data_IF_770490863122
#
_entry.id   IF_770490863122
#
_cell.length_a   1.000
_cell.length_b   1.000
_cell.length_c   1.000
_cell.angle_alpha   90.00
_cell.angle_beta   90.00
_cell.angle_gamma   90.00
#
_symmetry.space_group_name_H-M   'P 1'
#
loop_
_entity.id
_entity.type
_entity.pdbx_description
1 polymer ?
#
# COMPACT_ATOMS: atom_id res chain seq x y z
N UNK A 1 12.30 -10.42 -0.71
CA UNK A 1 11.14 -9.02 -0.77
C UNK A 1 11.71 -8.20 -1.01
N UNK A 2 11.02 -7.53 -2.36
CA UNK A 2 11.05 -6.02 -2.01
C UNK A 2 11.18 -5.28 -0.92
N UNK A 3 11.50 -3.97 -0.41
CA UNK A 3 11.66 -3.38 0.83
C UNK A 3 11.59 -2.06 -0.13
N UNK A 4 10.14 -1.18 0.40
CA UNK A 4 10.11 0.35 -0.25
C UNK A 4 11.34 1.18 0.47
N UNK A 5 11.90 1.91 -0.11
CA UNK A 5 12.27 3.03 0.75
C UNK A 5 11.28 3.59 1.80
N UNK A 6 12.42 3.56 3.03
CA UNK A 6 11.46 4.16 4.60
C UNK A 6 11.20 5.81 4.25
N UNK A 7 11.75 6.34 3.91
CA UNK A 7 11.48 8.17 2.70
C UNK A 7 10.21 8.07 2.36
N UNK A 8 9.28 7.21 1.48
CA UNK A 8 8.29 7.24 1.07
C UNK A 8 6.96 5.98 1.34
N UNK A 9 7.46 5.39 2.41
CA UNK A 9 6.26 4.92 3.09
C UNK A 9 6.76 4.11 4.72
N UNK A 10 6.01 3.91 5.06
CA UNK A 10 6.61 2.97 6.89
C UNK A 10 5.48 1.67 7.34
N UNK A 11 6.16 0.53 7.25
CA UNK A 11 5.91 -0.03 7.55
C UNK A 11 4.54 -0.21 8.36
N UNK A 12 3.00 -1.38 7.94
CA UNK A 12 2.40 -1.22 9.03
C UNK A 12 2.12 -3.04 9.21
N UNK A 13 2.18 -3.86 8.47
CA UNK A 13 2.04 -5.23 8.80
C UNK A 13 2.58 -6.08 7.75
N UNK A 14 3.06 -7.52 8.21
CA UNK A 14 3.89 -8.46 6.94
C UNK A 14 3.27 -9.41 6.97
N UNK A 15 3.40 -10.41 6.20
CA UNK A 15 3.34 -11.60 5.99
C UNK A 15 3.89 -12.43 4.83
N UNK A 16 3.28 -13.38 5.16
CA UNK A 16 4.02 -14.29 3.40
C UNK A 16 3.50 -14.16 2.23
N UNK A 17 2.34 -13.50 2.22
CA UNK A 17 1.40 -13.26 1.02
C UNK A 17 1.32 -12.00 0.54
N UNK A 18 1.37 -10.62 1.41
CA UNK A 18 1.50 -9.34 1.69
C UNK A 18 2.36 -8.81 2.31
N UNK A 19 2.64 -7.78 1.86
CA UNK A 19 3.26 -6.65 2.98
C UNK A 19 2.32 -5.16 2.87
N UNK A 20 2.19 -4.35 3.84
CA UNK A 20 1.67 -3.81 3.95
C UNK A 20 1.96 -1.79 4.46
N UNK A 21 2.26 -1.15 3.86
CA UNK A 21 2.95 0.27 4.01
C UNK A 21 1.92 1.13 4.02
N UNK A 22 2.12 2.26 4.95
CA UNK A 22 1.26 3.26 4.58
C UNK A 22 2.26 4.20 3.94
N UNK A 23 1.75 5.58 3.24
CA UNK A 23 2.53 6.25 2.47
C UNK A 23 3.16 7.56 3.33
N UNK A 24 4.13 7.90 3.35
CA UNK A 24 4.90 9.18 3.97
C UNK A 24 4.78 10.44 3.11
N UNK A 25 4.51 11.08 3.13
CA UNK A 25 4.53 12.52 2.47
C UNK A 25 5.69 12.84 2.64
N UNK A 26 6.02 14.14 1.70
CA UNK A 26 7.80 14.76 1.87
C UNK A 26 7.65 15.56 3.14
N UNK A 27 6.54 16.32 3.68
CA UNK A 27 6.96 16.49 4.93
C UNK A 27 6.88 16.05 5.94
N UNK A 28 6.89 14.51 5.85
CA UNK A 28 6.73 13.55 6.67
C UNK A 28 5.19 13.30 7.61
N UNK A 29 4.52 13.52 7.02
CA UNK A 29 3.56 13.17 7.43
C UNK A 29 2.43 11.73 7.14
N UNK A 30 2.68 10.97 7.90
CA UNK A 30 1.64 9.49 7.60
C UNK A 30 -0.06 9.57 7.69
N UNK A 31 -0.56 9.99 6.59
CA UNK A 31 -1.97 10.33 7.11
C UNK A 31 -2.62 9.07 7.09
N UNK A 32 -2.39 7.92 7.30
CA UNK A 32 -3.50 6.78 7.36
C UNK A 32 -3.07 6.32 8.77
N UNK A 33 -1.46 6.65 9.15
CA UNK A 33 -1.26 6.32 10.76
C UNK A 33 -2.11 6.91 11.42
N UNK A 34 -1.92 8.02 10.99
CA UNK A 34 -2.67 9.79 11.91
C UNK A 34 -4.09 9.51 11.91
N UNK A 35 -4.84 8.98 11.09
CA UNK A 35 -5.99 8.15 11.14
C UNK A 35 -6.44 7.12 12.08
N UNK A 36 -5.37 6.31 11.89
CA UNK A 36 -5.77 4.61 12.78
C UNK A 36 -5.78 5.22 14.07
N UNK A 37 -4.36 6.20 14.08
CA UNK A 37 -4.61 6.97 15.77
C UNK A 37 -5.57 7.35 16.35
N UNK A 38 -6.54 8.00 15.86
CA UNK A 38 -7.51 8.39 15.98
C UNK A 38 -8.88 7.78 16.16
N UNK A 39 -8.93 6.71 15.45
CA UNK A 39 -9.91 5.55 16.06
C UNK A 39 -10.11 5.14 17.24
N UNK A 40 -10.99 4.73 17.89
CA UNK A 40 -11.19 3.93 19.27
C UNK A 40 -10.37 2.81 19.05
N UNK A 41 -10.13 2.02 19.96
CA UNK A 41 -9.52 1.01 20.43
C UNK A 41 -10.22 -0.22 20.00
N UNK A 42 -10.99 -0.39 20.02
CA UNK A 42 -12.09 -1.92 18.94
C UNK A 42 -11.65 -1.16 17.39
N UNK A 43 -12.11 -0.28 16.97
CA UNK A 43 -11.45 -0.62 15.60
C UNK A 43 -10.39 0.05 14.96
N UNK A 44 -9.28 0.24 15.88
CA UNK A 44 -7.90 0.12 15.91
C UNK A 44 -7.76 -1.40 15.83
N UNK A 45 -7.72 -2.19 16.63
CA UNK A 45 -7.70 -3.95 17.03
C UNK A 45 -8.80 -4.51 15.64
N UNK A 46 -9.57 -3.92 14.97
CA UNK A 46 -9.97 -4.93 13.89
C UNK A 46 -9.48 -4.48 12.79
N UNK A 47 -8.76 -3.39 12.58
CA UNK A 47 -7.70 -2.81 11.36
C UNK A 47 -6.30 -4.05 11.52
N UNK A 48 -5.97 -3.69 12.86
CA UNK A 48 -4.84 -4.41 12.45
C UNK A 48 -5.17 -5.90 12.52
N UNK A 49 -6.21 -7.02 12.74
CA UNK A 49 -6.73 -8.31 12.39
C UNK A 49 -6.96 -7.94 10.87
N UNK A 50 -7.86 -7.07 10.43
CA UNK A 50 -7.83 -7.08 8.97
C UNK A 50 -6.43 -7.21 8.07
N UNK A 51 -5.52 -6.14 8.37
CA UNK A 51 -4.48 -6.50 7.88
C UNK A 51 -3.23 -7.57 7.78
N UNK A 52 -3.12 -8.01 9.04
CA UNK A 52 -2.75 -9.28 9.23
C UNK A 52 -3.10 -10.33 8.49
N UNK A 53 -4.61 -10.93 8.52
CA UNK A 53 -5.30 -11.77 7.61
C UNK A 53 -4.73 -11.22 6.38
N UNK A 54 -4.94 -10.24 5.99
CA UNK A 54 -4.85 -10.09 4.52
C UNK A 54 -3.43 -10.12 4.08
N UNK A 55 -2.20 -9.76 5.25
CA UNK A 55 -1.21 -10.49 4.94
C UNK A 55 -0.67 -11.58 4.97
N UNK A 56 -1.17 -12.36 5.54
CA UNK A 56 -0.95 -14.11 5.77
C UNK A 56 -1.96 -14.45 4.78
N UNK A 57 -2.99 -14.15 3.79
CA UNK A 57 -4.12 -15.02 3.12
C UNK A 57 -4.06 -14.19 2.03
N UNK A 58 -3.27 -13.23 1.44
CA UNK A 58 -3.55 -12.36 0.34
C UNK A 58 -5.03 -11.81 0.08
N UNK A 59 -5.95 -12.15 0.68
CA UNK A 59 -7.25 -11.79 0.47
C UNK A 59 -8.02 -11.80 1.53
N UNK A 60 -9.52 -10.95 1.68
CA UNK A 60 -10.49 -10.83 2.73
C UNK A 60 -11.53 -10.68 2.04
N UNK A 61 -12.37 -10.93 2.40
CA UNK A 61 -14.00 -10.59 2.40
C UNK A 61 -14.19 -9.47 2.04
N UNK A 62 -15.04 -9.35 0.77
CA UNK A 62 -15.44 -7.96 0.30
C UNK A 62 -15.85 -7.27 1.65
N UNK A 63 -16.97 -7.82 2.71
CA UNK A 63 -17.18 -6.80 3.48
C UNK A 63 -15.79 -5.98 4.37
N UNK A 64 -14.73 -6.57 4.21
CA UNK A 64 -13.48 -6.00 4.73
C UNK A 64 -12.38 -5.19 3.50
N UNK A 65 -12.52 -5.27 2.37
CA UNK A 65 -11.60 -5.51 1.16
C UNK A 65 -12.56 -5.12 0.15
N UNK A 66 -12.10 -4.78 -0.52
CA UNK A 66 -12.81 -4.26 -1.92
C UNK A 66 -12.06 -3.05 -3.49
N UNK A 67 -11.72 -4.00 -4.58
CA UNK A 67 -11.60 -2.67 -5.24
C UNK A 67 -12.60 -1.93 -5.64
N UNK A 68 -12.09 -0.82 -5.56
CA UNK A 68 -12.82 0.42 -6.33
C UNK A 68 -13.31 0.23 -7.71
N UNK A 69 -14.72 0.49 -8.58
CA UNK A 69 -15.22 0.52 -9.61
C UNK A 69 -14.22 1.35 -10.44
N UNK A 70 -13.15 0.87 -11.51
CA UNK A 70 -12.79 2.49 -11.96
C UNK A 70 -13.66 2.10 -13.12
N UNK A 71 -14.80 1.49 -13.52
CA UNK A 71 -15.60 1.71 -14.81
C UNK A 71 -16.36 2.88 -14.46
N UNK A 72 -16.74 3.25 -13.39
CA UNK A 72 -17.74 3.83 -12.63
C UNK A 72 -17.15 5.27 -12.26
N UNK A 73 -16.02 5.46 -11.81
CA UNK A 73 -15.06 6.61 -11.61
C UNK A 73 -13.55 6.04 -12.17
N UNK A 74 -13.07 6.59 -13.19
CA UNK A 74 -11.79 6.19 -13.72
C UNK A 74 -10.76 6.96 -12.72
N UNK A 75 -11.17 7.62 -11.86
CA UNK A 75 -9.81 8.01 -10.73
C UNK A 75 -10.39 6.95 -9.78
N UNK A 76 -10.70 6.47 -9.73
CA UNK A 76 -10.90 5.13 -8.64
C UNK A 76 -9.99 3.85 -9.34
N UNK A 77 -9.59 4.10 -10.53
CA UNK A 77 -8.89 2.80 -11.38
C UNK A 77 -7.50 1.98 -10.45
N UNK A 78 -7.44 1.41 -10.18
CA UNK A 78 -6.32 0.20 -9.51
C UNK A 78 -6.07 0.91 -8.07
N UNK A 79 -7.45 1.46 -7.26
CA UNK A 79 -7.66 1.53 -5.90
C UNK A 79 -8.61 0.65 -4.96
N UNK A 80 -7.96 0.54 -4.07
CA UNK A 80 -9.03 -0.34 -3.08
C UNK A 80 -9.26 -0.02 -1.80
N UNK A 81 -9.97 -0.71 -0.83
CA UNK A 81 -10.14 -0.12 0.18
C UNK A 81 -10.52 -0.97 1.24
N UNK A 82 -10.00 -0.59 2.75
CA UNK A 82 -10.07 -1.46 3.39
C UNK A 82 -10.89 -0.68 4.12
N UNK A 83 -12.41 -1.83 5.00
CA UNK A 83 -13.43 -1.76 5.64
C UNK A 83 -13.60 -1.85 7.03
N UNK A 84 -14.09 -1.11 8.03
CA UNK A 84 -14.43 -1.26 9.44
C UNK A 84 -15.98 -0.91 9.12
N UNK A 85 -16.89 -1.92 8.87
CA UNK A 85 -18.57 -1.48 8.81
C UNK A 85 -19.30 -1.05 10.20
N UNK A 86 -18.07 -1.72 11.49
CA UNK A 86 -18.59 -1.13 12.87
C UNK A 86 -18.53 0.38 13.01
N UNK A 87 -17.18 0.91 12.53
CA UNK A 87 -17.13 1.94 12.49
C UNK A 87 -17.04 2.66 11.82
N UNK A 88 -17.83 2.55 10.60
CA UNK A 88 -18.27 2.97 9.03
C UNK A 88 -16.99 3.81 8.81
N UNK A 89 -15.32 3.24 9.16
CA UNK A 89 -14.43 3.60 8.77
C UNK A 89 -13.96 2.84 7.45
N UNK A 90 -13.32 3.97 7.11
CA UNK A 90 -12.99 2.99 5.74
C UNK A 90 -10.98 3.81 5.34
N UNK A 91 -10.37 2.46 4.63
CA UNK A 91 -8.49 3.11 4.58
C UNK A 91 -8.22 2.76 3.13
N UNK A 92 -8.43 3.58 2.15
CA UNK A 92 -7.86 3.29 0.56
C UNK A 92 -6.45 3.65 0.61
N UNK A 93 -6.19 1.91 -0.74
CA UNK A 93 -5.10 1.87 -0.69
C UNK A 93 -5.06 1.23 -2.16
N UNK A 94 -3.48 0.89 -2.84
CA UNK A 94 -3.32 1.01 -4.08
C UNK A 94 -2.31 -0.35 -4.17
N UNK A 95 -2.16 -1.27 -5.10
CA UNK A 95 -1.02 -2.41 -5.19
C UNK A 95 0.18 -1.65 -5.88
N UNK A 96 1.15 -1.76 -5.52
CA UNK A 96 3.01 -0.96 -5.78
C UNK A 96 3.39 -1.52 -7.42
N UNK A 97 2.63 -2.37 -7.76
CA UNK A 97 3.50 -2.97 -8.75
C UNK A 97 4.56 -4.01 -8.38
N UNK A 98 4.86 -4.02 -7.50
CA UNK A 98 5.72 -4.80 -6.99
C UNK A 98 5.17 -6.24 -6.13
N UNK A 99 5.28 -7.41 -6.36
CA UNK A 99 4.44 -8.58 -6.14
C UNK A 99 4.26 -8.54 -4.93
N UNK A 100 2.99 -8.35 -4.03
CA UNK A 100 2.55 -8.48 -2.93
C UNK A 100 2.90 -7.09 -1.84
N UNK A 101 3.29 -6.07 -2.51
CA UNK A 101 2.67 -5.06 -1.57
C UNK A 101 1.75 -4.23 -1.92
N UNK A 102 1.11 -3.49 -0.89
CA UNK A 102 -0.16 -2.68 -1.04
C UNK A 102 0.23 -1.28 0.08
N UNK A 103 0.03 0.00 -0.18
CA UNK A 103 0.15 0.98 -0.04
C UNK A 103 -1.30 1.30 0.12
N UNK A 104 -1.10 1.60 2.00
CA UNK A 104 -2.46 2.52 2.29
C UNK A 104 -1.92 4.33 1.88
N UNK A 105 -2.85 4.99 1.63
CA UNK A 105 -3.02 6.22 1.29
C UNK A 105 -3.17 7.49 2.77
N UNK A 106 -4.62 7.43 2.65
CA UNK A 106 -5.40 8.11 3.53
C UNK A 106 -6.49 7.32 4.94
N UNK A 107 -7.05 7.82 5.62
CA UNK A 107 -8.49 6.93 5.53
C UNK A 107 -9.33 8.22 6.43
N UNK A 108 -11.04 7.84 6.28
CA UNK A 108 -11.62 8.46 6.56
C UNK A 108 -12.93 7.70 7.37
N UNK A 109 -13.51 8.31 8.02
CA UNK A 109 -15.11 7.84 8.96
C UNK A 109 -16.45 8.41 8.21
N UNK A 110 -17.49 8.04 8.82
CA UNK A 110 -18.45 8.61 8.65
C UNK A 110 -19.87 7.90 7.56
N UNK A 111 -19.25 6.73 6.74
CA UNK A 111 -19.58 6.12 5.61
C UNK A 111 -20.74 5.59 5.97
N UNK A 112 -22.36 5.84 5.81
CA UNK A 112 -23.71 5.10 6.13
C UNK A 112 -23.98 4.27 4.86
N UNK A 113 -23.48 4.71 3.77
CA UNK A 113 -23.63 3.77 2.79
C UNK A 113 -22.56 3.19 1.93
N UNK A 114 -22.60 2.71 0.72
CA UNK A 114 -21.23 2.13 0.11
C UNK A 114 -20.73 2.66 -0.95
N UNK A 115 -21.75 3.72 -1.33
CA UNK A 115 -21.08 4.57 -2.23
C UNK A 115 -20.11 5.45 -1.80
N UNK A 116 -18.44 5.61 -2.05
CA UNK A 116 -17.61 6.30 -1.78
C UNK A 116 -17.73 7.75 -2.31
N UNK A 117 -17.23 9.10 -0.99
CA UNK A 117 -17.47 10.11 -1.59
C UNK A 117 -15.93 10.55 -2.53
N UNK A 118 -16.59 11.29 -3.79
CA UNK A 118 -15.82 11.24 -4.56
C UNK A 118 -14.19 12.09 -4.66
N UNK A 119 -14.65 12.87 -3.39
CA UNK A 119 -13.54 13.46 -2.89
C UNK A 119 -12.27 12.61 -2.29
N UNK A 120 -12.58 12.02 -1.76
CA UNK A 120 -11.79 10.67 -1.04
C UNK A 120 -10.95 9.89 -1.84
N UNK A 121 -12.08 9.47 -3.00
CA UNK A 121 -11.41 8.72 -3.97
C UNK A 121 -10.18 9.74 -4.88
N UNK A 122 -10.67 11.13 -4.95
CA UNK A 122 -9.51 12.08 -5.83
C UNK A 122 -8.25 12.05 -5.13
N UNK A 123 -8.62 12.45 -3.68
CA UNK A 123 -7.60 11.94 -2.92
C UNK A 123 -6.83 10.85 -2.58
N UNK A 124 -6.98 9.74 -2.83
CA UNK A 124 -6.48 8.70 -2.96
C UNK A 124 -5.70 8.50 -3.85
N UNK A 125 -6.30 9.00 -5.34
CA UNK A 125 -5.96 8.81 -6.32
C UNK A 125 -4.59 9.81 -6.79
N UNK A 126 -4.82 10.84 -6.20
CA UNK A 126 -3.46 12.28 -5.91
C UNK A 126 -2.30 11.44 -5.31
N UNK A 127 -2.47 10.78 -3.83
CA UNK A 127 -1.45 9.81 -3.28
C UNK A 127 -0.71 9.06 -4.07
N UNK A 128 -1.42 8.38 -4.72
CA UNK A 128 -0.90 7.14 -5.50
C UNK A 128 -0.41 7.80 -7.00
N UNK A 129 -0.55 8.67 -7.37
CA UNK A 129 -0.20 9.60 -8.28
C UNK A 129 1.31 10.03 -7.63
N UNK A 130 1.81 10.73 -6.60
CA UNK A 130 2.90 11.58 -6.00
C UNK A 130 3.73 10.13 -5.76
N UNK A 131 2.79 9.46 -5.12
CA UNK A 131 3.98 7.78 -4.80
C UNK A 131 5.01 7.26 -5.85
N UNK A 132 3.88 6.80 -7.18
CA UNK A 132 4.46 7.10 -8.07
C UNK A 132 5.34 7.58 -8.27
N UNK A 133 5.34 9.40 -8.50
CA UNK A 133 6.40 10.00 -9.21
C UNK A 133 7.38 10.03 -8.11
N UNK A 134 7.14 9.64 -6.95
CA UNK A 134 8.12 9.75 -5.94
C UNK A 134 9.24 8.79 -6.11
N UNK A 135 8.60 7.34 -6.27
CA UNK A 135 9.30 6.07 -6.26
C UNK A 135 10.19 6.09 -7.49
N UNK A 136 10.10 6.99 -8.89
CA UNK A 136 10.56 6.82 -9.75
C UNK A 136 12.07 7.63 -9.98
N UNK A 137 12.26 8.31 -8.54
CA UNK A 137 13.14 9.29 -7.77
C UNK A 137 14.01 8.72 -7.03
N UNK A 138 13.83 7.45 -6.53
CA UNK A 138 14.37 6.59 -5.31
C UNK A 138 14.00 5.58 -5.83
N UNK A 139 14.77 4.68 -7.02
CA UNK A 139 15.10 3.56 -7.33
C UNK A 139 15.36 2.43 -5.76
N UNK A 140 14.77 1.78 -6.27
CA UNK A 140 15.03 0.42 -5.17
C UNK A 140 16.43 0.32 -5.10
N UNK A 141 17.47 0.47 -3.82
CA UNK A 141 18.75 0.26 -3.95
C UNK A 141 18.77 -1.59 -3.83
N UNK A 142 18.09 -2.37 -4.67
CA UNK A 142 18.91 -3.62 -4.56
C UNK A 142 20.03 -4.16 -4.99
N UNK A 143 20.89 -4.88 -4.41
CA UNK A 143 22.12 -5.04 -4.17
C UNK A 143 23.28 -4.91 -5.04
N UNK A 144 23.70 -3.78 -5.94
CA UNK A 144 24.62 -3.58 -6.81
C UNK A 144 25.24 -4.80 -6.64
N UNK A 145 25.55 -5.92 -7.02
CA UNK A 145 26.01 -7.08 -7.82
C UNK A 145 25.96 -8.16 -8.59
N UNK A 146 25.88 -7.40 -9.85
CA UNK A 146 26.32 -8.21 -10.60
C UNK A 146 27.80 -8.30 -10.78
N UNK A 147 28.30 -9.48 -10.63
CA UNK A 147 29.59 -9.93 -10.47
C UNK A 147 29.85 -9.21 -12.06
N UNK A 148 31.12 -8.37 -12.65
CA UNK A 148 31.51 -8.27 -13.50
C UNK A 148 32.41 -9.41 -14.82
N UNK A 149 31.62 -10.22 -14.71
CA UNK A 149 32.20 -11.73 -15.47
C UNK A 149 33.15 -11.25 -16.87
N UNK A 150 33.63 -9.98 -16.14
CA UNK A 150 34.80 -9.99 -17.48
C UNK A 150 35.90 -10.49 -17.16
N UNK A 151 36.27 -11.69 -17.52
CA UNK A 151 38.01 -11.94 -18.08
C UNK A 151 38.30 -13.06 -17.19
N UNK A 152 38.13 -14.39 -17.19
CA UNK A 152 38.86 -15.37 -17.50
C UNK A 152 39.96 -15.66 -18.60
N UNK A 153 41.06 -15.65 -18.24
CA UNK A 153 42.27 -15.97 -19.43
C UNK A 153 41.90 -17.67 -19.90
N UNK A 154 41.62 -17.38 -21.28
CA UNK A 154 41.62 -18.79 -21.82
C UNK A 154 42.77 -19.75 -21.53
N UNK A 155 42.84 -20.65 -20.85
CA UNK A 155 43.92 -21.97 -20.66
C UNK A 155 44.07 -22.46 -21.87
N UNK A 156 45.10 -22.34 -22.52
CA UNK A 156 45.14 -23.06 -23.93
C UNK A 156 45.89 -24.77 -23.34
N UNK A 157 45.15 -25.34 -23.45
CA UNK A 157 45.39 -26.99 -23.25
C UNK A 157 45.93 -26.92 -24.27
N UNK A 158 47.30 -27.60 -24.06
CA UNK A 158 48.38 -28.18 -24.89
C UNK A 158 48.04 -29.62 -25.03
#
# INVERSE_FOLDING_TARGET
MATLPQQLAQLVAAGPKRTIYAYRREDGSVPALEFLEKLDHGAKARFAIHFQSFCQEGHLPFKYYHAWNGKRNKEADGLSCFKDNQSQSRIPCFADGAQGIIVLTHGFGGKKEDDVDPREIKMAARIKADYEQRKSKYPPQGPSGKPNLKQLPGGKRK
#
